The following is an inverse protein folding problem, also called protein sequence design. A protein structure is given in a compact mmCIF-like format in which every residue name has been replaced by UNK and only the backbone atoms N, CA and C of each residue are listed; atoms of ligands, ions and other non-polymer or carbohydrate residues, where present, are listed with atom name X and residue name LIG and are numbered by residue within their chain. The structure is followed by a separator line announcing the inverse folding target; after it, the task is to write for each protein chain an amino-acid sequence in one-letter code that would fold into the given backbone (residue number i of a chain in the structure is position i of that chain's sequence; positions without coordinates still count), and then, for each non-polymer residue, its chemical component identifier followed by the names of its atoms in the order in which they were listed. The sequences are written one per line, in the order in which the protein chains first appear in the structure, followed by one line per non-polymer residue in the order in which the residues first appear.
data_IF_384383036218
#
_entry.id   IF_384383036218
#
_cell.length_a   1.000
_cell.length_b   1.000
_cell.length_c   1.000
_cell.angle_alpha   90.00
_cell.angle_beta   90.00
_cell.angle_gamma   90.00
#
_symmetry.space_group_name_H-M   'P 1'
#
loop_
_entity.id
_entity.type
_entity.pdbx_description
1 polymer ?
#
# COMPACT_ATOMS: atom_id res chain seq x y z
N UNK A 1 -5.38 -11.68 -29.72
CA UNK A 1 -4.75 -10.77 -28.58
C UNK A 1 -4.72 -11.03 -27.00
N UNK A 2 -4.01 -11.36 -26.10
CA UNK A 2 -4.12 -11.73 -24.64
C UNK A 2 -4.61 -10.36 -24.08
N UNK A 3 -5.83 -10.31 -23.01
CA UNK A 3 -6.45 -9.03 -22.74
C UNK A 3 -5.53 -8.32 -21.66
N UNK A 4 -4.63 -7.56 -21.47
CA UNK A 4 -3.63 -7.22 -20.34
C UNK A 4 -4.20 -7.07 -19.05
N UNK A 5 -3.65 -7.24 -17.89
CA UNK A 5 -4.13 -6.69 -16.73
C UNK A 5 -5.16 -5.36 -16.73
N UNK A 6 -4.40 -4.67 -17.27
CA UNK A 6 -4.51 -3.28 -17.02
C UNK A 6 -6.23 -2.93 -18.34
N UNK A 7 -6.25 -3.01 -19.70
CA UNK A 7 -7.50 -3.75 -20.37
C UNK A 7 -8.72 -3.86 -19.32
N UNK A 8 -8.66 -5.18 -18.70
CA UNK A 8 -9.41 -5.66 -17.47
C UNK A 8 -9.78 -5.28 -16.67
N UNK A 9 -8.93 -4.45 -15.98
CA UNK A 9 -9.52 -3.34 -15.00
C UNK A 9 -10.39 -1.97 -15.80
N UNK A 10 -10.17 -1.34 -16.79
CA UNK A 10 -9.93 -0.93 -17.43
C UNK A 10 -11.60 -1.01 -17.38
N UNK A 11 -12.14 -2.19 -18.17
CA UNK A 11 -13.51 -2.82 -18.96
C UNK A 11 -14.44 -3.23 -17.47
N UNK A 12 -13.47 -3.70 -16.25
CA UNK A 12 -14.59 -4.28 -15.32
C UNK A 12 -14.60 -2.95 -14.31
N UNK A 13 -14.29 -2.14 -13.88
CA UNK A 13 -14.15 -0.47 -13.17
C UNK A 13 -15.31 0.13 -13.69
N UNK A 14 -15.94 0.57 -12.70
CA UNK A 14 -17.16 1.48 -12.13
C UNK A 14 -17.14 2.65 -11.11
N UNK A 15 -17.61 3.34 -11.04
CA UNK A 15 -17.48 4.59 -9.98
C UNK A 15 -18.00 3.86 -9.06
N UNK A 16 -18.69 3.01 -8.97
CA UNK A 16 -19.85 2.42 -8.06
C UNK A 16 -18.71 1.74 -6.93
N UNK A 17 -18.32 1.00 -8.25
CA UNK A 17 -17.49 -0.29 -7.40
C UNK A 17 -16.08 0.47 -6.84
N UNK A 18 -15.58 1.68 -7.71
CA UNK A 18 -14.55 2.20 -7.07
C UNK A 18 -14.78 2.90 -5.98
N UNK A 19 -15.85 3.62 -5.60
CA UNK A 19 -16.51 3.99 -4.21
C UNK A 19 -16.70 2.95 -3.18
N UNK A 20 -17.09 2.09 -3.50
CA UNK A 20 -17.23 0.94 -2.62
C UNK A 20 -16.45 0.46 -1.91
N UNK A 21 -14.80 -0.45 -3.20
CA UNK A 21 -13.92 -0.32 -2.66
C UNK A 21 -13.05 0.61 -1.62
N UNK A 22 -12.90 1.88 -2.15
CA UNK A 22 -12.13 3.13 -1.43
C UNK A 22 -13.04 3.48 0.09
N UNK A 23 -14.63 3.08 -0.08
CA UNK A 23 -15.05 2.98 1.32
C UNK A 23 -14.34 2.18 2.33
N UNK A 24 -15.01 0.98 1.87
CA UNK A 24 -13.99 -0.26 2.23
C UNK A 24 -12.43 -0.44 2.93
N UNK A 25 -11.87 0.50 1.94
CA UNK A 25 -10.42 0.71 2.25
C UNK A 25 -10.29 1.69 3.40
N UNK A 26 -10.93 2.66 3.25
CA UNK A 26 -11.24 3.38 4.75
C UNK A 26 -11.71 3.19 6.24
N UNK A 27 -13.06 2.47 5.71
CA UNK A 27 -13.36 1.67 6.79
C UNK A 27 -12.42 0.69 7.57
N UNK A 28 -11.39 0.26 6.90
CA UNK A 28 -10.81 -0.75 7.42
C UNK A 28 -9.39 -0.45 8.21
N UNK A 29 -8.91 1.02 7.41
CA UNK A 29 -7.70 2.17 7.76
C UNK A 29 -8.40 2.59 9.42
N UNK A 30 -10.23 3.02 9.53
CA UNK A 30 -10.46 3.36 10.95
C UNK A 30 -10.70 2.73 11.77
N UNK A 31 -11.05 1.21 11.62
CA UNK A 31 -11.48 0.19 12.29
C UNK A 31 -10.21 -0.75 12.55
N UNK A 32 -9.91 -1.45 11.37
CA UNK A 32 -9.10 -2.47 11.57
C UNK A 32 -7.60 -2.21 11.87
N UNK A 33 -7.00 -1.58 11.42
CA UNK A 33 -5.83 -1.19 11.37
C UNK A 33 -5.58 -0.33 12.84
N UNK A 34 -5.98 0.32 13.57
CA UNK A 34 -5.90 1.01 14.40
C UNK A 34 -6.06 -0.11 16.11
N UNK A 35 -7.32 -0.57 15.70
CA UNK A 35 -7.03 -2.53 16.94
C UNK A 35 -5.82 -2.96 16.79
N UNK A 36 -5.31 -3.28 15.60
CA UNK A 36 -3.84 -3.88 15.38
C UNK A 36 -2.68 -3.04 16.04
N UNK A 37 -2.38 -2.07 15.83
CA UNK A 37 -1.23 -1.20 16.14
C UNK A 37 -1.37 -0.64 17.82
N UNK A 38 -2.53 -1.23 18.04
CA UNK A 38 -3.26 -0.88 19.89
C UNK A 38 -2.18 -2.39 20.30
N UNK A 39 -2.32 -3.65 19.61
CA UNK A 39 -1.64 -4.49 20.32
C UNK A 39 -0.18 -4.52 20.44
N UNK A 40 -0.07 -4.21 18.99
CA UNK A 40 1.79 -4.12 19.18
C UNK A 40 2.21 -2.93 19.80
N UNK A 41 1.69 -1.45 20.25
CA UNK A 41 2.08 -0.44 20.74
C UNK A 41 2.20 -0.53 22.24
N UNK A 42 1.73 -1.77 22.62
CA UNK A 42 1.39 -1.96 24.17
C UNK A 42 3.14 -2.68 24.34
N UNK A 43 3.82 -3.05 23.64
CA UNK A 43 5.41 -3.65 23.79
C UNK A 43 5.85 -2.63 22.95
N UNK A 44 5.65 -1.17 22.35
CA UNK A 44 6.64 -0.33 21.45
C UNK A 44 7.27 0.66 22.18
N UNK A 45 6.80 0.89 23.45
CA UNK A 45 6.98 1.95 24.22
C UNK A 45 7.29 3.30 23.35
N UNK A 46 8.27 3.93 23.79
CA UNK A 46 8.18 5.36 22.82
C UNK A 46 8.70 5.06 20.98
N UNK A 47 9.54 4.07 20.59
CA UNK A 47 9.94 3.95 19.73
C UNK A 47 9.51 4.14 18.57
N UNK A 48 8.26 4.51 18.57
CA UNK A 48 7.44 4.29 16.86
C UNK A 48 7.30 3.32 16.47
N UNK A 49 6.45 2.92 15.16
CA UNK A 49 6.57 1.78 14.29
C UNK A 49 7.21 1.67 13.09
N UNK A 50 7.96 0.96 12.28
CA UNK A 50 8.29 0.77 10.86
C UNK A 50 7.14 2.01 10.30
N UNK A 51 5.97 1.65 10.74
CA UNK A 51 4.29 1.62 9.65
C UNK A 51 3.89 2.83 9.92
N UNK A 52 4.46 4.27 10.84
CA UNK A 52 4.05 5.42 10.80
C UNK A 52 5.10 6.08 9.97
N UNK A 53 6.32 5.39 9.60
CA UNK A 53 7.40 6.13 8.88
C UNK A 53 7.02 6.47 7.31
N UNK A 54 7.59 7.33 6.66
CA UNK A 54 7.44 7.53 5.17
C UNK A 54 9.17 6.55 4.50
N UNK A 55 10.14 6.91 5.38
CA UNK A 55 11.80 5.80 5.31
C UNK A 55 11.66 5.74 7.16
N UNK A 56 12.75 4.67 6.94
CA UNK A 56 13.47 3.92 7.99
C UNK A 56 15.15 3.37 7.45
N UNK A 57 15.73 3.88 8.06
CA UNK A 57 16.94 2.89 8.09
C UNK A 57 17.13 1.19 8.65
N UNK A 58 18.45 0.94 8.35
CA UNK A 58 18.49 -0.64 8.77
C UNK A 58 18.91 -0.20 10.74
N UNK A 59 19.43 0.44 11.26
CA UNK A 59 19.89 1.07 12.38
C UNK A 59 18.26 1.31 13.22
N UNK A 60 17.62 1.84 12.50
CA UNK A 60 16.14 2.31 12.57
C UNK A 60 15.44 1.48 13.08
N UNK A 61 15.51 0.46 12.11
CA UNK A 61 14.83 -1.31 12.46
C UNK A 61 15.36 -1.89 13.24
N UNK A 62 16.85 -2.13 13.54
CA UNK A 62 17.11 -2.70 14.73
C UNK A 62 16.82 -2.15 16.22
N UNK A 63 16.91 -0.71 16.46
CA UNK A 63 16.64 -0.09 17.49
C UNK A 63 15.02 -0.45 18.33
N UNK A 64 13.92 -0.64 16.83
CA UNK A 64 12.79 -1.14 16.96
C UNK A 64 12.50 -2.05 17.50
N UNK A 65 13.23 -3.14 16.65
CA UNK A 65 13.27 -4.29 16.95
C UNK A 65 13.88 -4.80 18.53
N UNK A 66 14.62 -4.44 18.46
CA UNK A 66 15.68 -4.57 20.44
C UNK A 66 14.24 -3.70 21.42
N UNK A 67 14.07 -2.54 21.17
CA UNK A 67 12.49 -2.08 22.33
C UNK A 67 11.66 -2.84 21.99
N UNK A 68 10.85 -3.37 21.33
CA UNK A 68 9.89 -4.50 21.18
C UNK A 68 10.19 -5.77 21.80
N UNK A 69 11.16 -5.70 22.54
CA UNK A 69 11.68 -7.64 23.17
C UNK A 69 10.93 -8.60 22.54
N UNK A 70 11.33 -9.65 23.13
CA UNK A 70 10.66 -10.46 22.56
C UNK A 70 8.94 -11.24 22.19
N UNK A 71 8.48 -10.52 23.27
CA UNK A 71 7.14 -10.51 23.61
C UNK A 71 6.14 -9.58 22.07
N UNK A 72 7.52 -8.24 22.24
CA UNK A 72 6.68 -7.56 20.93
C UNK A 72 7.11 -7.64 19.38
N UNK A 73 8.04 -8.48 19.45
CA UNK A 73 8.36 -9.18 18.09
C UNK A 73 7.19 -10.14 17.98
N UNK A 74 7.13 -10.85 18.65
CA UNK A 74 6.27 -11.86 18.15
C UNK A 74 4.62 -11.54 17.70
N UNK A 75 4.24 -10.81 18.66
CA UNK A 75 2.65 -9.75 18.28
C UNK A 75 3.54 -8.70 17.07
N UNK A 76 4.35 -8.13 16.62
CA UNK A 76 4.36 -7.06 15.48
C UNK A 76 4.56 -8.85 14.23
N UNK A 77 4.78 -9.87 14.45
CA UNK A 77 4.68 -10.82 13.53
C UNK A 77 3.58 -11.79 13.23
N UNK A 78 2.92 -11.48 14.44
CA UNK A 78 1.39 -11.88 13.96
C UNK A 78 0.74 -11.22 13.55
N UNK A 79 0.56 -9.75 13.74
CA UNK A 79 0.24 -8.82 13.00
C UNK A 79 0.54 -8.54 11.46
N UNK A 80 1.72 -8.55 11.23
CA UNK A 80 2.02 -8.66 9.88
C UNK A 80 2.11 -9.86 8.68
N UNK A 81 2.16 -10.99 9.45
CA UNK A 81 1.86 -12.55 8.93
C UNK A 81 0.76 -12.78 8.30
N UNK A 82 0.06 -13.02 9.94
CA UNK A 82 -1.11 -13.77 9.99
C UNK A 82 -2.34 -12.76 10.25
N UNK A 83 -2.13 -11.21 10.11
CA UNK A 83 -3.38 -10.22 10.54
C UNK A 83 -3.71 -9.77 9.14
N UNK A 84 -4.31 -8.50 9.69
CA UNK A 84 -4.54 -7.30 8.87
C UNK A 84 -3.73 -6.84 7.94
N UNK A 85 -2.20 -7.07 8.19
CA UNK A 85 -1.48 -6.09 6.82
C UNK A 85 -1.31 -7.14 5.84
N UNK A 86 -1.99 -8.08 5.71
CA UNK A 86 -1.81 -8.97 4.43
C UNK A 86 -3.19 -8.43 3.81
N UNK A 87 -4.26 -8.48 4.44
CA UNK A 87 -5.52 -7.79 3.75
C UNK A 87 -5.46 -6.00 3.23
N UNK A 88 -4.61 -5.28 4.06
CA UNK A 88 -4.82 -4.18 3.61
C UNK A 88 -4.40 -3.90 2.38
N UNK A 89 -3.42 -4.29 1.80
CA UNK A 89 -2.42 -3.93 0.26
C UNK A 89 -2.92 -4.28 -0.14
N UNK A 90 -3.91 -5.41 -0.53
CA UNK A 90 -4.71 -5.57 -2.09
C UNK A 90 -5.76 -5.23 -1.43
N UNK A 91 -6.86 -4.53 -0.62
CA UNK A 91 -7.33 -3.87 -0.18
C UNK A 91 -7.31 -2.45 -0.81
N UNK A 92 -6.32 -1.25 0.05
CA UNK A 92 -6.30 -0.45 -1.14
C UNK A 92 -5.73 -0.50 -2.77
N UNK A 93 -4.77 -1.35 -2.71
CA UNK A 93 -4.00 -1.66 -4.13
C UNK A 93 -5.74 -1.42 -5.00
N UNK A 94 -6.32 -2.60 -4.84
CA UNK A 94 -7.50 -3.14 -5.32
C UNK A 94 -8.24 -1.40 -5.70
N UNK A 95 -8.95 -1.35 -4.61
CA UNK A 95 -9.32 0.22 -4.76
C UNK A 95 -8.92 1.44 -5.64
N UNK A 96 -7.72 2.02 -5.03
CA UNK A 96 -6.95 2.53 -6.35
C UNK A 96 -7.15 2.12 -8.03
N UNK A 97 -6.27 0.61 -8.01
CA UNK A 97 -6.37 0.07 -9.32
C UNK A 97 -7.50 0.51 -10.15
N UNK A 98 -8.96 -0.10 -9.11
CA UNK A 98 -10.48 0.21 -9.76
C UNK A 98 -11.46 1.85 -9.86
N UNK A 99 -10.73 2.94 -9.21
CA UNK A 99 -10.87 4.13 -9.10
C UNK A 99 -10.02 4.43 -10.26
N UNK A 100 -8.70 3.93 -10.32
CA UNK A 100 -7.70 4.98 -11.95
C UNK A 100 -8.06 3.89 -13.35
N UNK A 101 -8.69 2.73 -12.98
CA UNK A 101 -9.39 1.88 -14.61
C UNK A 101 -10.44 2.57 -14.70
N UNK A 102 -11.38 3.02 -13.61
CA UNK A 102 -12.79 3.49 -14.37
C UNK A 102 -12.21 5.06 -14.97
N UNK A 103 -11.59 5.77 -14.25
CA UNK A 103 -10.99 7.09 -14.66
C UNK A 103 -10.21 6.88 -15.85
N UNK A 104 -9.28 5.97 -16.19
CA UNK A 104 -8.63 5.56 -17.51
C UNK A 104 -9.46 5.28 -18.91
N UNK A 105 -10.93 5.05 -18.72
CA UNK A 105 -11.27 4.88 -19.54
C UNK A 105 -11.62 6.42 -20.40
N UNK A 106 -11.61 7.40 -19.61
CA UNK A 106 -11.80 8.59 -20.64
C UNK A 106 -10.74 9.03 -21.50
N UNK A 107 -9.43 8.56 -21.33
CA UNK A 107 -8.32 8.28 -22.03
C UNK A 107 -8.08 7.02 -23.58
N UNK A 108 -7.88 7.60 -24.68
CA UNK A 108 -7.56 6.91 -26.10
C UNK A 108 -7.07 6.34 -25.95
N UNK A 109 -7.31 4.70 -26.65
CA UNK A 109 -6.50 3.25 -26.19
C UNK A 109 -5.18 3.49 -26.53
N UNK A 110 -4.70 4.26 -27.36
CA UNK A 110 -2.87 4.57 -27.61
C UNK A 110 -2.30 5.04 -26.68
N UNK A 111 -3.47 5.80 -25.08
CA UNK A 111 -2.47 6.49 -24.10
C UNK A 111 -1.99 5.80 -23.47
N UNK A 112 -0.55 6.52 -22.88
CA UNK A 112 -0.01 5.81 -21.61
C UNK A 112 -0.97 6.06 -20.80
N UNK A 113 -1.72 6.60 -20.40
CA UNK A 113 -2.84 7.21 -19.40
C UNK A 113 -3.81 5.38 -18.83
N UNK A 114 -3.35 4.59 -19.65
CA UNK A 114 -4.05 3.24 -19.68
C UNK A 114 -3.59 2.43 -19.03
N UNK A 115 -2.17 2.82 -18.45
CA UNK A 115 -1.30 1.83 -17.86
C UNK A 115 -1.31 2.55 -16.20
N UNK A 116 -1.70 3.68 -15.95
CA UNK A 116 -1.56 3.95 -14.38
C UNK A 116 -2.51 3.40 -13.46
N UNK A 117 -3.91 2.45 -13.78
CA UNK A 117 -3.71 1.50 -12.99
C UNK A 117 -2.87 0.25 -12.27
N UNK A 118 -2.10 0.54 -13.03
CA UNK A 118 -0.79 -0.47 -12.55
C UNK A 118 0.01 -0.29 -11.54
N UNK A 119 0.13 1.50 -11.12
CA UNK A 119 0.27 2.19 -10.08
C UNK A 119 0.17 1.69 -8.81
N UNK A 120 -1.21 1.73 -8.07
CA UNK A 120 -1.42 0.95 -7.04
C UNK A 120 -0.92 -0.58 -6.93
N UNK A 121 -1.04 -0.83 -7.98
CA UNK A 121 -0.79 -2.38 -7.39
C UNK A 121 0.57 -2.91 -7.41
N UNK A 122 1.73 -1.94 -7.77
CA UNK A 122 2.89 -1.77 -7.50
C UNK A 122 3.30 -1.40 -6.38
N UNK A 123 2.35 -0.61 -5.71
CA UNK A 123 2.42 0.05 -4.13
C UNK A 123 2.24 -1.39 -3.23
N UNK A 124 0.84 -1.79 -3.82
CA UNK A 124 0.82 -2.79 -2.98
C UNK A 124 1.81 -4.11 -2.80
N UNK A 125 2.56 -4.33 -4.27
CA UNK A 125 3.37 -5.04 -3.71
C UNK A 125 4.76 -4.98 -3.23
N UNK A 126 5.74 -3.60 -3.05
CA UNK A 126 6.15 -2.95 -2.75
C UNK A 126 5.98 -3.00 -1.18
N UNK A 127 4.28 -2.95 -0.54
CA UNK A 127 4.13 -3.39 0.86
C UNK A 127 4.30 -4.89 1.32
N UNK A 128 3.95 -5.52 0.51
CA UNK A 128 4.13 -7.30 0.43
C UNK A 128 5.79 -7.52 1.16
N UNK A 129 6.67 -7.03 0.33
CA UNK A 129 7.98 -7.46 -0.14
C UNK A 129 8.59 -6.11 0.65
N UNK A 130 8.09 -5.11 1.58
CA UNK A 130 8.77 -4.54 2.91
C UNK A 130 8.22 -5.29 4.73
N UNK A 131 6.73 -5.82 4.24
CA UNK A 131 6.65 -6.44 5.09
C UNK A 131 7.25 -7.52 5.21
N UNK A 132 7.55 -9.13 4.57
CA UNK A 132 8.03 -9.74 4.48
C UNK A 132 9.90 -9.51 4.59
N UNK A 133 10.36 -8.41 4.32
CA UNK A 133 11.52 -7.90 5.08
C UNK A 133 12.03 -7.86 6.23
N UNK A 134 10.70 -6.89 6.59
CA UNK A 134 10.44 -6.39 8.06
C UNK A 134 10.18 -7.86 9.13
N UNK A 135 9.43 -8.65 8.82
CA UNK A 135 9.57 -10.02 9.31
C UNK A 135 10.77 -10.84 9.43
N UNK A 136 11.59 -10.95 8.45
CA UNK A 136 12.87 -11.42 8.55
C UNK A 136 14.18 -10.60 9.56
N UNK A 137 13.57 -9.58 9.54
CA UNK A 137 14.52 -8.80 10.46
C UNK A 137 14.00 -8.92 12.08
N UNK A 138 13.15 -8.89 11.75
CA UNK A 138 12.01 -9.39 13.63
C UNK A 138 12.39 -11.11 14.10
N UNK A 139 12.57 -11.62 13.19
CA UNK A 139 12.40 -13.28 13.09
C UNK A 139 13.98 -13.40 13.75
N UNK A 140 15.31 -12.74 12.63
CA UNK A 140 16.84 -13.27 13.15
C UNK A 140 16.95 -12.17 13.84
N UNK A 141 16.36 -11.20 14.46
CA UNK A 141 17.28 -10.41 15.65
C UNK A 141 17.46 -10.98 16.93
N UNK A 142 18.57 -10.61 17.87
CA UNK A 142 19.85 -9.29 17.27
C UNK A 142 21.07 -10.02 16.03
N UNK A 143 20.15 -11.48 15.25
CA UNK A 143 21.43 -11.25 14.28
C UNK A 143 21.24 -10.58 12.83
N UNK A 144 22.11 -9.86 12.35
CA UNK A 144 22.04 -9.19 11.22
C UNK A 144 21.03 -9.88 9.89
N UNK A 145 20.98 -9.39 9.15
CA UNK A 145 20.04 -9.41 8.08
C UNK A 145 20.59 -8.15 6.92
N UNK A 146 21.84 -8.05 6.40
CA UNK A 146 22.51 -7.33 5.68
C UNK A 146 21.79 -7.64 4.51
N UNK A 147 21.48 -6.20 3.67
CA UNK A 147 20.64 -6.27 2.76
C UNK A 147 19.37 -6.10 2.49
N UNK A 148 18.46 -7.09 3.04
CA UNK A 148 17.19 -7.04 3.44
C UNK A 148 16.47 -6.31 4.74
N UNK A 149 17.53 -5.51 5.47
CA UNK A 149 17.45 -4.76 6.32
C UNK A 149 17.19 -3.46 5.69
N UNK A 150 17.77 -3.05 4.83
CA UNK A 150 18.21 -1.42 3.92
C UNK A 150 16.72 -1.46 2.98
N UNK A 151 16.61 -3.04 2.10
CA UNK A 151 15.77 -2.91 1.28
C UNK A 151 14.28 -2.44 2.07
N UNK A 152 14.39 -2.88 3.33
CA UNK A 152 12.82 -2.63 4.09
C UNK A 152 12.54 -1.24 4.14
N UNK A 153 13.44 -0.26 4.23
CA UNK A 153 13.02 0.95 4.29
C UNK A 153 13.08 1.62 3.08
N UNK A 154 13.43 1.15 1.84
CA UNK A 154 13.50 1.66 0.08
C UNK A 154 11.98 1.49 0.04
N UNK A 155 11.72 -0.19 0.36
CA UNK A 155 10.20 -0.59 0.13
C UNK A 155 9.50 -0.02 0.43
N UNK A 156 9.79 0.83 1.77
CA UNK A 156 8.51 1.69 2.69
C UNK A 156 8.30 2.90 1.56
N UNK A 157 9.56 3.81 0.98
CA UNK A 157 9.49 4.86 0.31
C UNK A 157 9.18 4.84 -0.68
N UNK A 158 9.25 3.48 -1.39
CA UNK A 158 9.30 3.19 -2.52
C UNK A 158 7.67 3.06 -2.76
N UNK A 159 6.40 2.37 -1.71
CA UNK A 159 5.44 2.10 -1.49
C UNK A 159 4.75 3.71 -1.74
N UNK A 160 5.07 4.06 -0.68
CA UNK A 160 4.69 5.66 -0.36
C UNK A 160 4.60 6.75 -1.59
N UNK A 161 5.82 6.75 -2.59
CA UNK A 161 5.45 7.45 -3.02
C UNK A 161 4.88 6.68 -4.84
N UNK A 162 4.72 5.34 -4.68
CA UNK A 162 3.76 4.69 -5.72
C UNK A 162 1.85 5.45 -4.86
N UNK A 163 1.71 5.02 -3.93
CA UNK A 163 0.67 5.32 -3.28
C UNK A 163 0.34 7.18 -3.65
N UNK A 164 1.32 8.08 -3.40
CA UNK A 164 1.07 9.13 -3.44
C UNK A 164 0.90 9.47 -5.37
N UNK A 165 1.37 8.98 -6.15
CA UNK A 165 1.71 9.14 -7.48
C UNK A 165 0.20 8.51 -7.82
N UNK A 166 -0.52 7.70 -7.34
CA UNK A 166 -1.64 7.11 -7.82
C UNK A 166 -2.93 8.23 -7.03
N UNK A 167 -2.65 8.82 -5.89
CA UNK A 167 -3.85 9.80 -5.76
C UNK A 167 -3.77 10.61 -6.23
N UNK A 168 -2.10 11.22 -6.83
CA UNK A 168 -2.20 12.78 -7.56
C UNK A 168 -3.20 12.21 -9.24
N UNK A 169 -2.67 11.22 -9.70
CA UNK A 169 -3.18 10.41 -11.25
C UNK A 169 -4.76 10.62 -11.15
N UNK A 170 -5.58 10.26 -9.76
CA UNK A 170 -6.98 10.16 -9.51
C UNK A 170 -7.22 11.67 -9.41
N UNK A 171 -6.99 12.71 -8.88
CA UNK A 171 -7.34 13.82 -9.03
C UNK A 171 -6.74 14.64 -10.50
N UNK A 172 -5.76 14.16 -11.36
CA UNK A 172 -5.73 14.48 -12.52
C UNK A 172 -6.42 13.59 -13.45
N UNK A 173 -6.62 12.91 -13.58
CA UNK A 173 -7.52 12.20 -14.39
C UNK A 173 -9.07 12.25 -14.32
N UNK A 174 -9.75 12.13 -12.84
CA UNK A 174 -10.69 13.49 -12.35
C UNK A 174 -11.03 14.55 -12.99
N UNK A 175 -10.15 15.43 -13.12
CA UNK A 175 -10.45 16.78 -13.95
C UNK A 175 -10.35 16.90 -15.11
N UNK A 176 -9.48 16.02 -15.69
CA UNK A 176 -9.49 15.76 -17.26
C UNK A 176 -10.86 15.24 -17.94
N UNK A 177 -11.73 14.05 -17.00
CA UNK A 177 -12.60 13.68 -17.26
C UNK A 177 -14.26 14.70 -17.03
N UNK A 178 -14.43 15.92 -16.30
CA UNK A 178 -15.03 16.46 -16.09
C UNK A 178 -14.81 17.56 -17.04
N UNK A 179 -13.55 18.06 -17.57
CA UNK A 179 -13.19 18.80 -18.56
C UNK A 179 -13.93 18.38 -20.02
N UNK A 180 -13.77 17.58 -20.23
CA UNK A 180 -14.06 16.86 -21.36
C UNK A 180 -16.21 16.39 -21.29
N UNK A 181 -16.74 16.29 -19.49
CA UNK A 181 -18.02 16.00 -20.06
C UNK A 181 -18.44 17.07 -20.07
N UNK A 182 -17.87 18.50 -20.26
CA UNK A 182 -18.11 20.02 -20.11
C UNK A 182 -18.17 20.31 -21.63
N UNK A 183 -17.57 20.08 -22.75
CA UNK A 183 -17.64 19.71 -24.29
C UNK A 183 -18.02 19.33 -25.34
N UNK A 184 -19.27 18.42 -24.53
CA UNK A 184 -20.26 17.33 -25.66
C UNK A 184 -21.53 18.46 -25.13
N UNK A 185 -21.78 18.86 -26.05
CA UNK A 185 -23.06 19.76 -26.37
C UNK A 185 -24.31 18.82 -26.29
#
# INVERSE_FOLDING_TARGET
MRASLTDWLIRHSSGRLALAALAATVLFMLTVVPAGDAKVAVHAGTAGQPDTSLHYTAQDLYRMAGQLGAAGRSAYLASRLAGFDLCFPALYGAGLALALGWLARAFAPASAWRWIPLLPLAAALADYLENAAVALVMLRYPAPTPVIDQLAGGLTALKWALVGASLVAIVASGVFRLARGRSDP
#
